data_IF_889243270015
#
_entry.id   IF_889243270015
#
_cell.length_a   1.000
_cell.length_b   1.000
_cell.length_c   1.000
_cell.angle_alpha   90.00
_cell.angle_beta   90.00
_cell.angle_gamma   90.00
#
_symmetry.space_group_name_H-M   'P 1'
#
loop_
_entity.id
_entity.type
_entity.pdbx_description
1 polymer ?
#
# COMPACT_ATOMS: atom_id res chain seq x y z
N UNK A 1 23.54 -7.06 -9.66
CA UNK A 1 21.90 -7.47 -10.28
C UNK A 1 21.29 -7.34 -9.03
N UNK A 2 20.20 -6.01 -9.20
CA UNK A 2 19.24 -5.73 -8.03
C UNK A 2 17.94 -6.37 -8.51
N UNK A 3 17.99 -7.50 -7.82
CA UNK A 3 16.54 -8.23 -8.00
C UNK A 3 15.81 -8.52 -6.61
N UNK A 4 15.15 -7.18 -6.82
CA UNK A 4 13.78 -7.19 -6.09
C UNK A 4 12.74 -8.08 -6.09
N UNK A 5 13.30 -9.02 -7.00
CA UNK A 5 12.25 -10.36 -7.05
C UNK A 5 13.35 -11.39 -6.98
N UNK A 6 13.05 -11.92 -5.62
CA UNK A 6 13.39 -13.22 -5.25
C UNK A 6 14.20 -13.74 -3.71
N UNK A 7 13.51 -12.56 -2.91
CA UNK A 7 14.54 -13.35 -1.54
C UNK A 7 13.28 -14.40 -1.14
N UNK A 8 14.36 -14.98 -0.68
CA UNK A 8 14.47 -16.67 -0.38
C UNK A 8 14.49 -16.29 1.13
N UNK A 9 14.11 -16.35 2.23
CA UNK A 9 14.23 -16.28 3.95
C UNK A 9 15.32 -17.29 3.68
N UNK A 10 16.20 -17.21 5.13
CA UNK A 10 17.15 -17.97 5.55
C UNK A 10 16.73 -19.29 6.26
N UNK A 11 15.59 -19.28 5.98
CA UNK A 11 14.75 -20.89 6.71
C UNK A 11 13.33 -21.02 5.85
N UNK A 12 13.07 -22.45 5.44
CA UNK A 12 11.60 -22.89 5.00
C UNK A 12 10.72 -22.55 6.13
N UNK A 13 9.25 -22.24 5.86
CA UNK A 13 8.22 -22.27 6.38
C UNK A 13 7.53 -23.35 7.25
N UNK A 14 8.19 -24.12 8.18
CA UNK A 14 7.20 -25.49 8.68
C UNK A 14 5.84 -25.45 8.36
N UNK A 15 5.18 -26.85 8.27
CA UNK A 15 4.29 -27.29 8.15
C UNK A 15 3.55 -26.42 9.95
N UNK A 16 1.95 -26.17 9.46
CA UNK A 16 1.91 -25.33 11.08
C UNK A 16 2.57 -24.34 11.70
N UNK A 17 3.53 -23.36 11.03
CA UNK A 17 3.64 -22.05 11.56
C UNK A 17 2.34 -21.02 11.56
N UNK A 18 2.21 -20.61 12.61
CA UNK A 18 1.36 -19.58 12.65
C UNK A 18 2.40 -18.00 13.17
N UNK A 19 3.20 -17.74 13.12
CA UNK A 19 3.88 -16.56 13.47
C UNK A 19 5.71 -16.33 13.16
N UNK A 20 6.67 -17.81 13.31
CA UNK A 20 7.80 -17.78 12.93
C UNK A 20 8.55 -17.53 11.96
N UNK A 21 7.58 -18.68 10.90
CA UNK A 21 8.54 -17.97 9.55
C UNK A 21 8.37 -16.24 9.49
N UNK A 22 7.13 -15.66 9.59
CA UNK A 22 6.76 -14.01 8.98
C UNK A 22 7.98 -13.15 9.99
N UNK A 23 8.22 -13.39 11.30
CA UNK A 23 9.05 -12.87 12.11
C UNK A 23 10.13 -12.77 11.69
N UNK A 24 10.71 -14.18 11.72
CA UNK A 24 12.17 -14.37 10.67
C UNK A 24 12.52 -13.75 9.62
N UNK A 25 11.40 -14.08 8.23
CA UNK A 25 11.56 -12.69 7.27
C UNK A 25 11.74 -11.44 7.40
N UNK A 26 10.91 -11.21 8.52
CA UNK A 26 10.52 -9.63 9.00
C UNK A 26 11.77 -9.23 9.31
N UNK A 27 13.12 -9.85 9.95
CA UNK A 27 14.14 -9.74 10.54
C UNK A 27 15.49 -9.23 9.54
N UNK A 28 15.23 -10.52 8.72
CA UNK A 28 15.66 -10.60 7.77
C UNK A 28 15.92 -9.47 6.24
N UNK A 29 14.62 -9.48 6.55
CA UNK A 29 14.10 -8.35 5.39
C UNK A 29 14.81 -6.87 6.14
N UNK A 30 14.41 -6.49 7.34
CA UNK A 30 15.16 -5.41 8.02
C UNK A 30 16.48 -5.30 8.17
N UNK A 31 17.59 -6.23 8.16
CA UNK A 31 18.79 -5.92 7.90
C UNK A 31 19.22 -5.93 6.72
N UNK A 32 18.70 -6.62 5.42
CA UNK A 32 19.09 -6.00 4.52
C UNK A 32 18.38 -4.43 4.17
N UNK A 33 17.39 -4.48 4.31
CA UNK A 33 16.81 -2.61 4.02
C UNK A 33 17.81 -1.79 4.90
N UNK A 34 18.72 -2.18 6.25
CA UNK A 34 19.45 -1.40 6.55
C UNK A 34 20.65 -1.32 5.90
N UNK A 35 21.39 -2.44 5.29
CA UNK A 35 22.07 -2.09 4.51
C UNK A 35 22.13 -1.52 3.27
N UNK A 36 20.95 -1.37 2.46
CA UNK A 36 20.47 -0.87 1.40
C UNK A 36 20.04 0.79 2.10
N UNK A 37 20.56 1.26 3.21
CA UNK A 37 20.41 2.14 3.82
C UNK A 37 20.94 4.19 3.06
N UNK A 38 21.35 3.36 1.92
CA UNK A 38 21.82 4.67 1.01
C UNK A 38 20.77 4.53 -0.37
N UNK A 39 19.53 3.67 -0.37
CA UNK A 39 18.86 4.01 -1.37
C UNK A 39 18.43 5.45 -1.32
N UNK A 40 18.47 6.12 -2.94
CA UNK A 40 18.09 7.37 -2.91
C UNK A 40 17.03 6.87 -4.29
N UNK A 41 15.90 7.86 -4.38
CA UNK A 41 15.57 7.42 -6.15
C UNK A 41 16.78 8.36 -6.66
N UNK A 42 17.13 8.06 -7.93
CA UNK A 42 17.54 8.47 -9.17
C UNK A 42 17.23 10.22 -9.42
N UNK A 43 18.10 11.47 -8.98
CA UNK A 43 17.39 12.55 -8.83
C UNK A 43 17.14 12.98 -10.59
N UNK A 44 17.56 12.32 -11.46
CA UNK A 44 17.65 12.82 -12.89
C UNK A 44 15.94 11.47 -13.03
N UNK A 45 15.39 10.68 -12.29
CA UNK A 45 14.17 10.32 -12.82
C UNK A 45 13.10 11.33 -13.11
N UNK A 46 12.43 11.50 -13.98
CA UNK A 46 11.06 11.69 -14.33
C UNK A 46 10.00 11.12 -13.29
N UNK A 47 9.63 12.62 -12.07
CA UNK A 47 8.56 12.57 -11.82
C UNK A 47 7.42 12.21 -12.29
N UNK A 48 6.39 11.02 -11.98
CA UNK A 48 5.59 10.92 -12.49
C UNK A 48 4.43 10.89 -11.95
N UNK A 49 4.35 12.00 -10.65
CA UNK A 49 3.44 12.31 -9.48
C UNK A 49 1.82 12.65 -10.11
N UNK A 50 1.03 11.70 -10.10
CA UNK A 50 -0.38 11.92 -10.64
C UNK A 50 -1.30 12.91 -9.48
N UNK A 51 -1.92 13.77 -10.00
CA UNK A 51 -2.78 14.56 -9.24
C UNK A 51 -4.15 13.91 -7.99
N UNK A 52 -4.47 14.44 -6.91
CA UNK A 52 -5.15 14.04 -6.25
C UNK A 52 -6.63 12.95 -7.31
N UNK A 53 -7.19 13.94 -8.36
CA UNK A 53 -8.04 13.32 -9.38
C UNK A 53 -7.45 12.42 -10.10
N UNK A 54 -6.60 12.30 -10.78
CA UNK A 54 -5.97 11.18 -11.30
C UNK A 54 -5.39 10.29 -10.50
N UNK A 55 -5.11 10.38 -9.32
CA UNK A 55 -5.44 9.16 -8.71
C UNK A 55 -6.66 8.73 -7.77
N UNK A 56 -7.79 9.28 -8.12
CA UNK A 56 -9.46 9.10 -7.87
C UNK A 56 -9.95 8.26 -9.17
N UNK A 57 -9.78 8.46 -10.51
CA UNK A 57 -10.12 7.53 -11.44
C UNK A 57 -9.67 6.52 -11.46
N UNK A 58 -8.09 6.08 -10.75
CA UNK A 58 -7.39 4.89 -10.59
C UNK A 58 -8.93 4.19 -9.52
N UNK A 59 -9.14 4.61 -8.58
CA UNK A 59 -10.30 4.10 -7.07
C UNK A 59 -11.70 3.90 -8.11
N UNK A 60 -11.85 4.55 -9.25
CA UNK A 60 -13.10 4.34 -9.83
C UNK A 60 -12.77 3.23 -10.73
N UNK A 61 -12.00 3.08 -11.72
CA UNK A 61 -11.49 1.46 -12.35
C UNK A 61 -11.53 0.40 -11.37
N UNK A 62 -10.77 0.53 -10.02
CA UNK A 62 -11.00 -0.81 -9.48
C UNK A 62 -12.79 -0.78 -8.73
N UNK A 63 -13.00 0.04 -8.27
CA UNK A 63 -14.84 0.14 -8.23
C UNK A 63 -15.80 -1.10 -9.52
N UNK A 64 -15.46 -0.48 -10.59
CA UNK A 64 -15.79 -1.00 -11.83
C UNK A 64 -15.00 -2.16 -11.83
N UNK A 65 -13.96 -2.36 -11.52
CA UNK A 65 -13.94 -4.01 -11.74
C UNK A 65 -13.95 -5.24 -10.72
N UNK A 66 -13.88 -4.35 -9.36
CA UNK A 66 -14.20 -5.72 -8.26
C UNK A 66 -15.37 -5.19 -7.28
N UNK A 67 -15.75 -4.26 -7.53
CA UNK A 67 -16.84 -4.02 -6.32
C UNK A 67 -16.58 -3.27 -5.50
N UNK A 68 -17.11 -1.42 -4.56
CA UNK A 68 -16.55 -0.56 -3.61
C UNK A 68 -16.19 -1.45 -2.54
N UNK A 69 -16.90 -2.63 -2.28
CA UNK A 69 -16.75 -3.33 -1.12
C UNK A 69 -15.13 -4.13 -0.99
N UNK A 70 -14.71 -4.17 -1.67
CA UNK A 70 -13.30 -4.91 -2.03
C UNK A 70 -12.07 -3.38 -2.58
N UNK A 71 -12.16 -2.20 -2.00
CA UNK A 71 -11.39 -1.05 -2.15
C UNK A 71 -11.23 -0.80 -1.05
N UNK A 72 -9.82 -0.24 -0.85
CA UNK A 72 -9.72 -0.04 0.15
C UNK A 72 -8.30 1.37 -0.66
N UNK A 73 -7.81 2.17 0.81
CA UNK A 73 -6.22 2.89 0.27
C UNK A 73 -5.45 2.44 1.00
N UNK A 74 -4.20 2.23 0.51
CA UNK A 74 -3.11 1.89 0.46
C UNK A 74 -2.08 2.61 -0.04
N UNK A 75 -1.17 4.15 0.92
CA UNK A 75 -0.77 4.75 -0.11
C UNK A 75 1.18 4.51 0.00
N UNK A 76 1.41 3.53 0.08
CA UNK A 76 3.32 2.93 1.06
C UNK A 76 3.86 4.26 1.12
N UNK A 77 3.34 5.18 2.37
CA UNK A 77 4.29 6.30 2.33
C UNK A 77 5.58 6.26 3.06
N UNK A 78 6.53 5.56 2.15
CA UNK A 78 7.87 4.89 2.70
C UNK A 78 9.17 5.93 2.19
N UNK A 79 8.50 7.51 1.81
CA UNK A 79 9.29 8.37 1.45
C UNK A 79 10.34 8.51 0.50
N UNK A 80 9.44 8.07 -0.63
CA UNK A 80 9.45 8.57 -2.13
C UNK A 80 9.36 9.66 -2.98
N UNK A 81 9.61 10.14 -3.44
CA UNK A 81 9.36 11.46 -4.39
C UNK A 81 7.51 11.56 -5.28
N UNK A 82 7.57 10.25 -5.55
CA UNK A 82 6.36 9.63 -6.43
C UNK A 82 5.31 9.26 -5.79
N UNK A 83 4.57 10.00 -4.84
CA UNK A 83 3.73 9.96 -3.68
C UNK A 83 2.62 10.95 -4.04
N UNK A 84 1.23 10.35 -3.56
CA UNK A 84 0.52 11.41 -4.18
C UNK A 84 -0.89 10.66 -2.81
N UNK A 85 -1.00 11.19 -2.01
CA UNK A 85 -0.50 12.73 -1.20
C UNK A 85 1.02 12.41 -1.20
N UNK A 86 1.56 13.48 -0.77
CA UNK A 86 3.39 12.74 -0.33
C UNK A 86 3.55 12.95 1.11
N UNK A 87 2.60 12.86 1.96
CA UNK A 87 2.78 12.48 3.04
C UNK A 87 1.07 12.63 3.99
N UNK A 88 0.91 11.96 5.02
CA UNK A 88 -0.32 11.79 5.73
C UNK A 88 -1.33 12.98 6.24
N UNK A 89 -0.72 14.20 6.20
CA UNK A 89 -1.25 15.73 6.07
C UNK A 89 -2.11 15.56 4.84
N UNK A 90 -2.18 15.14 3.61
CA UNK A 90 -2.83 15.17 1.70
C UNK A 90 -3.71 14.24 1.99
N UNK A 91 -4.14 13.49 3.51
CA UNK A 91 -5.19 12.31 3.08
C UNK A 91 -6.46 13.11 3.23
N UNK A 92 -7.01 13.97 3.36
CA UNK A 92 -7.67 14.74 3.45
C UNK A 92 -8.40 15.26 1.89
N UNK A 93 -7.26 15.22 0.94
CA UNK A 93 -7.76 15.71 -0.26
C UNK A 93 -7.43 14.71 -0.79
N UNK A 94 -6.78 13.57 -1.03
CA UNK A 94 -7.08 12.01 -1.54
C UNK A 94 -8.57 11.85 -1.15
N UNK A 95 -9.17 12.37 -0.19
CA UNK A 95 -10.46 11.36 0.20
C UNK A 95 -11.51 12.05 0.35
N UNK A 96 -11.44 13.58 -0.21
CA UNK A 96 -11.83 14.63 -1.02
C UNK A 96 -12.44 14.41 -2.42
N UNK A 97 -10.96 13.72 -3.38
CA UNK A 97 -10.46 13.45 -4.57
C UNK A 97 -11.91 12.14 -5.22
N UNK A 98 -12.17 10.96 -4.00
CA UNK A 98 -12.65 9.87 -4.27
C UNK A 98 -14.30 10.09 -4.13
N UNK A 99 -14.49 11.07 -3.41
CA UNK A 99 -15.79 11.39 -3.12
C UNK A 99 -16.47 11.81 -4.61
N UNK A 100 -15.84 12.28 -5.69
CA UNK A 100 -16.25 13.03 -6.54
C UNK A 100 -16.20 11.66 -7.66
N UNK A 101 -15.63 10.59 -7.39
CA UNK A 101 -15.75 9.42 -8.65
C UNK A 101 -16.88 8.31 -8.10
N UNK A 102 -17.45 8.18 -6.69
CA UNK A 102 -18.02 7.55 -6.08
C UNK A 102 -19.15 8.27 -5.27
N UNK A 103 -20.17 7.06 -4.69
CA UNK A 103 -21.54 7.69 -4.00
C UNK A 103 -20.64 7.86 -2.50
N UNK A 104 -21.09 8.41 -1.62
CA UNK A 104 -20.95 8.94 -0.45
C UNK A 104 -20.75 7.80 0.45
N UNK A 105 -21.78 6.39 0.15
CA UNK A 105 -21.65 5.55 0.79
C UNK A 105 -20.12 4.36 0.95
N UNK A 106 -20.21 4.29 -0.70
CA UNK A 106 -18.46 3.64 -1.24
C UNK A 106 -17.18 4.58 -0.95
N UNK A 107 -17.78 5.73 -0.35
CA UNK A 107 -16.12 6.58 -0.43
C UNK A 107 -16.28 5.89 1.27
N UNK A 108 -17.35 5.73 2.31
CA UNK A 108 -16.81 5.61 3.52
C UNK A 108 -16.87 4.51 3.63
N UNK A 109 -16.70 3.16 2.99
CA UNK A 109 -16.43 2.06 2.67
C UNK A 109 -15.00 1.85 2.26
N UNK A 110 -14.62 2.75 1.03
CA UNK A 110 -12.84 2.87 0.68
C UNK A 110 -11.87 3.63 1.67
N UNK A 111 -12.73 4.56 2.67
CA UNK A 111 -11.98 5.27 3.62
C UNK A 111 -11.95 4.20 5.10
N UNK A 112 -12.19 3.25 5.34
CA UNK A 112 -11.42 2.40 6.22
C UNK A 112 -12.61 1.18 6.27
N UNK A 113 -14.25 1.50 6.56
CA UNK A 113 -14.83 0.51 6.90
C UNK A 113 -14.59 -0.90 6.27
N UNK A 114 -13.91 -1.26 4.84
CA UNK A 114 -13.54 -2.34 4.48
C UNK A 114 -12.26 -2.88 4.91
N UNK A 115 -11.42 -2.17 5.12
CA UNK A 115 -10.15 -2.53 6.21
C UNK A 115 -10.34 -3.40 7.49
N UNK A 116 -11.53 -2.30 7.84
CA UNK A 116 -12.12 -2.76 9.23
C UNK A 116 -12.66 -4.34 9.26
N UNK A 117 -13.66 -4.62 8.29
CA UNK A 117 -14.21 -5.74 7.70
C UNK A 117 -13.47 -6.95 7.73
N UNK A 118 -12.90 -6.44 6.79
CA UNK A 118 -11.34 -7.93 6.98
C UNK A 118 -10.74 -8.01 7.56
N UNK A 119 -9.93 -6.98 8.36
CA UNK A 119 -9.20 -7.08 9.74
C UNK A 119 -10.58 -7.87 10.95
N UNK A 120 -11.30 -7.53 11.20
CA UNK A 120 -12.32 -8.24 11.93
C UNK A 120 -12.63 -9.61 11.39
N UNK A 121 -13.06 -10.10 10.01
CA UNK A 121 -12.91 -11.54 9.47
C UNK A 121 -11.11 -12.14 9.96
N UNK A 122 -10.24 -11.60 10.04
CA UNK A 122 -8.68 -12.03 10.06
C UNK A 122 -8.96 -12.30 11.32
N UNK A 123 -9.57 -12.08 12.80
CA UNK A 123 -9.25 -12.03 13.77
C UNK A 123 -9.86 -13.59 14.48
N UNK A 124 -11.01 -14.46 13.18
CA UNK A 124 -11.58 -15.35 13.44
C UNK A 124 -10.69 -17.08 13.61
#
# INVERSE_FOLDING_TARGET
MIGMVGHKPSVPRAPGDHGEYIAQMDQDFLQRWRALGQWREDPQAQTTVPTADEWAEQVDYVIKTVGADHVGIGLDMVGGRSSVPQNAGGYAGIFAAVRRVTTPENARKINGENWLRVLGQAKA
#
